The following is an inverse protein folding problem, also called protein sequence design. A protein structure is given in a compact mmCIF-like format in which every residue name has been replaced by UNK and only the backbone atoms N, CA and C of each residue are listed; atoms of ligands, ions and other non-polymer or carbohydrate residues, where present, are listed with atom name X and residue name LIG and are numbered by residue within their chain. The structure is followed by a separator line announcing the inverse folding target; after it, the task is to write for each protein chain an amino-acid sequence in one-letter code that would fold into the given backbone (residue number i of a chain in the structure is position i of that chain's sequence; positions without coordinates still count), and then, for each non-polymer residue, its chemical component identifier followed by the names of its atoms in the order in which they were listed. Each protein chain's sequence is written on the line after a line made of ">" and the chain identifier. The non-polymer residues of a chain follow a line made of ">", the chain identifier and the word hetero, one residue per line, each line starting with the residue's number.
data_IF_486338690572
#
_entry.id   IF_486338690572
#
_cell.length_a   1.000
_cell.length_b   1.000
_cell.length_c   1.000
_cell.angle_alpha   90.00
_cell.angle_beta   90.00
_cell.angle_gamma   90.00
#
_symmetry.space_group_name_H-M   'P 1'
#
loop_
_entity.id
_entity.type
_entity.pdbx_description
1 polymer ?
#
# COMPACT_ATOMS: atom_id res chain seq x y z
N UNK A 1 -5.55 24.58 -28.28
CA UNK A 1 -6.82 23.80 -28.70
C UNK A 1 -6.16 22.34 -28.59
N UNK A 2 -6.68 22.12 -27.38
CA UNK A 2 -7.23 20.77 -27.18
C UNK A 2 -8.18 20.67 -26.39
N UNK A 3 -9.34 20.48 -27.82
CA UNK A 3 -10.02 19.57 -28.01
C UNK A 3 -10.40 18.32 -28.28
N UNK A 4 -11.22 17.72 -27.94
CA UNK A 4 -11.85 16.15 -28.23
C UNK A 4 -10.64 15.15 -28.27
N UNK A 5 -10.72 14.46 -27.01
CA UNK A 5 -10.22 13.17 -27.05
C UNK A 5 -10.41 12.59 -26.00
N UNK A 6 -11.76 13.06 -24.85
CA UNK A 6 -11.97 12.41 -23.89
C UNK A 6 -12.75 11.19 -23.58
N UNK A 7 -12.76 10.14 -23.78
CA UNK A 7 -13.08 8.75 -23.71
C UNK A 7 -14.16 8.76 -22.80
N UNK A 8 -15.13 8.58 -22.71
CA UNK A 8 -16.57 8.40 -21.95
C UNK A 8 -16.51 7.27 -20.74
N UNK A 9 -16.20 7.40 -19.24
CA UNK A 9 -15.66 5.95 -18.74
C UNK A 9 -16.80 5.29 -18.89
N UNK A 10 -17.80 5.14 -19.27
CA UNK A 10 -19.50 4.55 -19.52
C UNK A 10 -18.59 3.11 -20.22
N UNK A 11 -17.65 3.45 -21.32
CA UNK A 11 -17.38 2.65 -21.96
C UNK A 11 -16.70 1.67 -21.84
N UNK A 12 -15.52 1.98 -20.40
CA UNK A 12 -15.04 1.00 -19.48
C UNK A 12 -15.55 0.33 -18.14
N UNK A 13 -16.83 0.56 -17.85
CA UNK A 13 -17.60 0.47 -17.42
C UNK A 13 -18.21 -0.95 -17.58
N UNK A 14 -18.55 -0.80 -19.34
CA UNK A 14 -19.59 -1.75 -20.12
C UNK A 14 -18.36 -2.79 -20.39
N UNK A 15 -17.03 -2.90 -20.58
CA UNK A 15 -15.93 -3.35 -20.75
C UNK A 15 -15.61 -4.51 -19.68
N UNK A 16 -16.11 -3.92 -18.09
CA UNK A 16 -15.88 -4.44 -17.01
C UNK A 16 -17.05 -5.33 -16.59
N UNK A 17 -18.39 -5.32 -17.23
CA UNK A 17 -19.36 -5.46 -16.86
C UNK A 17 -19.72 -6.73 -18.27
N UNK A 18 -18.72 -7.49 -18.51
CA UNK A 18 -19.30 -8.76 -19.17
C UNK A 18 -19.65 -9.66 -18.41
N UNK A 19 -20.80 -10.52 -19.42
CA UNK A 19 -21.24 -11.80 -17.68
C UNK A 19 -20.36 -12.80 -17.70
N UNK A 20 -19.02 -13.20 -18.73
CA UNK A 20 -18.42 -13.84 -18.39
C UNK A 20 -17.56 -13.76 -17.20
N UNK A 21 -17.22 -12.51 -16.78
CA UNK A 21 -16.49 -12.22 -15.88
C UNK A 21 -17.29 -11.99 -14.57
N UNK A 22 -18.44 -12.10 -14.14
CA UNK A 22 -19.34 -12.12 -12.98
C UNK A 22 -19.67 -13.74 -12.90
N UNK A 23 -19.39 -14.94 -14.01
CA UNK A 23 -19.74 -16.22 -13.61
C UNK A 23 -18.48 -16.73 -13.42
N UNK A 24 -17.18 -15.86 -13.48
CA UNK A 24 -15.96 -17.29 -12.45
C UNK A 24 -15.92 -16.84 -11.43
N UNK A 25 -15.78 -15.71 -10.89
CA UNK A 25 -16.11 -15.40 -9.56
C UNK A 25 -17.17 -14.98 -8.74
N UNK A 26 -17.61 -16.21 -7.35
CA UNK A 26 -18.69 -16.35 -6.88
C UNK A 26 -18.52 -14.45 -5.92
N UNK A 27 -19.46 -13.63 -6.58
CA UNK A 27 -19.92 -12.53 -6.61
C UNK A 27 -20.18 -11.89 -5.48
N UNK A 28 -21.47 -12.66 -4.71
CA UNK A 28 -22.63 -12.16 -3.83
C UNK A 28 -21.55 -11.97 -2.47
N UNK A 29 -20.65 -12.13 -2.24
CA UNK A 29 -19.95 -11.92 -0.57
C UNK A 29 -18.86 -10.79 -0.69
N UNK A 30 -18.41 -9.78 -1.92
CA UNK A 30 -17.38 -8.80 -2.22
C UNK A 30 -18.33 -7.80 -1.96
N UNK A 31 -17.83 -6.41 -1.41
CA UNK A 31 -17.83 -5.15 -0.96
C UNK A 31 -17.65 -4.53 -2.80
N UNK A 32 -18.24 -3.55 -2.88
CA UNK A 32 -17.70 -2.38 -4.44
C UNK A 32 -16.82 -1.96 -4.45
N UNK A 33 -16.06 -1.76 -3.21
CA UNK A 33 -14.68 -1.79 -2.92
C UNK A 33 -13.24 -2.19 -3.20
N UNK A 34 -14.03 -3.62 -2.80
CA UNK A 34 -13.10 -5.48 -3.26
C UNK A 34 -13.41 -5.29 -4.71
N UNK A 35 -14.46 -4.60 -5.66
CA UNK A 35 -14.65 -5.31 -6.87
C UNK A 35 -13.98 -4.07 -7.56
N UNK A 36 -13.71 -2.61 -7.05
CA UNK A 36 -12.91 -1.32 -7.61
C UNK A 36 -11.17 -2.13 -7.77
N UNK A 37 -11.30 -2.38 -6.60
CA UNK A 37 -9.75 -3.12 -6.22
C UNK A 37 -9.18 -4.29 -7.11
N UNK A 38 -10.46 -5.26 -7.18
CA UNK A 38 -10.23 -6.16 -8.10
C UNK A 38 -10.25 -5.91 -9.82
N UNK A 39 -11.68 -4.80 -10.11
CA UNK A 39 -11.50 -4.32 -11.24
C UNK A 39 -9.83 -3.78 -11.48
N UNK A 40 -8.86 -3.27 -10.78
CA UNK A 40 -8.05 -2.77 -11.38
C UNK A 40 -6.80 -4.03 -10.98
N UNK A 41 -7.19 -4.87 -10.23
CA UNK A 41 -5.99 -5.91 -10.39
C UNK A 41 -6.29 -6.95 -10.69
N UNK A 42 -7.78 -7.41 -11.92
CA UNK A 42 -8.36 -8.32 -12.20
C UNK A 42 -7.93 -8.66 -13.70
N UNK A 43 -7.77 -7.44 -14.54
CA UNK A 43 -6.78 -7.33 -15.65
C UNK A 43 -5.21 -7.90 -15.55
N UNK A 44 -4.52 -8.11 -14.11
CA UNK A 44 -3.67 -8.77 -13.63
C UNK A 44 -3.53 -10.03 -13.35
N UNK A 45 -4.54 -10.99 -12.73
CA UNK A 45 -4.82 -12.24 -12.22
C UNK A 45 -5.33 -12.89 -12.94
N UNK A 46 -4.60 -13.30 -13.90
CA UNK A 46 -4.71 -14.40 -15.15
C UNK A 46 -4.16 -15.88 -14.87
N UNK A 47 -2.76 -15.69 -14.13
CA UNK A 47 -1.96 -16.95 -14.23
C UNK A 47 -0.88 -17.05 -12.27
N UNK A 48 -0.43 -18.20 -11.83
CA UNK A 48 -0.16 -18.51 -10.70
C UNK A 48 1.66 -18.46 -10.91
N UNK A 49 1.70 -18.69 -9.52
CA UNK A 49 3.12 -19.20 -9.14
C UNK A 49 4.76 -19.07 -9.35
N UNK A 50 5.11 -18.42 -8.31
CA UNK A 50 6.44 -18.54 -7.62
C UNK A 50 7.94 -18.38 -8.35
N UNK A 51 8.81 -17.59 -7.97
CA UNK A 51 10.34 -17.45 -7.91
C UNK A 51 10.85 -16.35 -8.14
N UNK A 52 11.78 -15.74 -6.97
CA UNK A 52 12.20 -14.51 -7.52
C UNK A 52 12.85 -13.71 -8.40
N UNK A 53 13.60 -14.53 -9.31
CA UNK A 53 13.74 -14.18 -11.18
C UNK A 53 12.81 -14.68 -12.11
N UNK A 54 11.57 -14.48 -11.26
CA UNK A 54 10.03 -14.45 -12.15
C UNK A 54 10.22 -13.57 -13.10
N UNK A 55 9.81 -14.05 -14.77
CA UNK A 55 9.49 -13.21 -15.81
C UNK A 55 8.11 -12.61 -15.38
N UNK A 56 7.29 -13.13 -14.35
CA UNK A 56 5.71 -12.67 -13.85
C UNK A 56 6.07 -11.10 -13.44
N UNK A 57 7.29 -11.24 -12.54
CA UNK A 57 7.66 -9.93 -11.76
C UNK A 57 7.79 -8.83 -12.88
N UNK A 58 8.04 -9.11 -14.26
CA UNK A 58 8.67 -8.10 -15.12
C UNK A 58 7.54 -8.18 -16.13
N UNK A 59 6.29 -9.13 -15.96
CA UNK A 59 4.90 -8.54 -16.89
C UNK A 59 4.35 -7.97 -16.15
N UNK A 60 3.91 -8.03 -14.77
CA UNK A 60 3.27 -7.47 -13.88
C UNK A 60 3.51 -6.33 -13.54
N UNK A 61 4.72 -5.81 -13.91
CA UNK A 61 5.07 -4.32 -13.82
C UNK A 61 4.56 -3.69 -15.32
N UNK A 62 4.77 -4.46 -16.49
CA UNK A 62 4.75 -3.70 -17.35
C UNK A 62 3.38 -3.92 -17.58
N UNK A 63 2.15 -4.62 -17.29
CA UNK A 63 0.62 -3.56 -17.01
C UNK A 63 0.52 -3.05 -16.05
N UNK A 64 1.36 -2.84 -15.32
CA UNK A 64 1.36 -1.23 -14.37
C UNK A 64 1.04 -0.17 -15.12
N UNK A 65 2.73 -0.28 -15.46
CA UNK A 65 2.60 0.21 -16.91
C UNK A 65 1.62 0.85 -17.74
N UNK A 66 1.21 -0.47 -18.51
CA UNK A 66 0.22 -0.11 -19.82
C UNK A 66 -0.94 1.03 -18.86
N UNK A 67 -1.36 0.25 -17.91
CA UNK A 67 -2.50 0.78 -16.86
C UNK A 67 -2.04 2.26 -16.76
N UNK A 68 -0.85 2.99 -16.30
CA UNK A 68 -0.41 3.72 -16.32
C UNK A 68 -0.98 4.64 -17.50
N UNK A 69 -0.10 4.35 -18.47
CA UNK A 69 -0.48 5.12 -20.09
C UNK A 69 -1.45 4.82 -20.54
N UNK A 70 -2.40 4.04 -20.32
CA UNK A 70 -3.72 4.51 -20.62
C UNK A 70 -4.81 5.66 -19.56
N UNK A 71 -4.31 5.13 -18.44
CA UNK A 71 -4.67 6.55 -17.32
C UNK A 71 -4.10 7.67 -17.59
N UNK A 72 -2.71 8.09 -18.03
CA UNK A 72 -2.49 9.37 -18.23
C UNK A 72 -3.14 9.74 -19.63
N UNK A 73 -3.54 8.76 -20.45
CA UNK A 73 -4.45 8.60 -22.06
C UNK A 73 -5.79 9.72 -21.78
N UNK A 74 -6.24 9.29 -20.78
CA UNK A 74 -8.09 9.15 -19.82
C UNK A 74 -7.44 10.72 -19.18
N UNK A 75 -6.85 11.24 -19.28
CA UNK A 75 -6.45 12.20 -18.22
C UNK A 75 -6.47 12.83 -16.53
N UNK A 76 -5.94 10.97 -16.30
CA UNK A 76 -6.35 10.13 -15.06
C UNK A 76 -5.34 11.52 -14.16
N UNK A 77 -3.91 11.97 -14.73
CA UNK A 77 -3.01 12.64 -13.63
C UNK A 77 -3.64 14.01 -13.50
N UNK A 78 -4.75 14.39 -14.30
CA UNK A 78 -5.39 15.82 -14.31
C UNK A 78 -6.85 16.29 -13.23
N UNK A 79 -6.38 17.45 -13.18
CA UNK A 79 -7.27 17.54 -12.13
C UNK A 79 -9.04 17.99 -12.20
N UNK A 80 -9.86 17.04 -12.18
CA UNK A 80 -11.44 17.01 -13.24
C UNK A 80 -12.24 18.03 -12.29
N UNK A 81 -12.05 18.49 -11.39
CA UNK A 81 -13.12 19.50 -10.91
C UNK A 81 -13.53 20.11 -11.59
N UNK A 82 -13.34 20.78 -12.73
CA UNK A 82 -13.81 21.76 -13.23
C UNK A 82 -14.29 21.38 -14.66
N UNK A 83 -13.76 20.08 -14.99
CA UNK A 83 -14.81 19.71 -16.07
C UNK A 83 -15.98 19.23 -16.18
N UNK A 84 -17.18 19.64 -17.27
CA UNK A 84 -18.05 19.59 -17.79
C UNK A 84 -18.74 18.36 -18.18
N UNK A 85 -18.67 17.29 -16.97
CA UNK A 85 -19.01 15.82 -17.11
C UNK A 85 -19.51 16.17 -15.63
N UNK A 86 -20.39 14.62 -15.21
CA UNK A 86 -21.28 14.19 -14.25
C UNK A 86 -20.25 14.57 -13.14
N UNK A 87 -21.00 14.79 -11.55
CA UNK A 87 -20.00 14.86 -10.80
C UNK A 87 -19.85 13.29 -10.26
N UNK A 88 -21.10 12.08 -10.34
CA UNK A 88 -20.41 10.62 -10.57
C UNK A 88 -19.43 10.33 -11.06
N UNK A 89 -18.96 10.96 -12.34
CA UNK A 89 -17.57 10.94 -13.14
C UNK A 89 -16.63 11.38 -12.54
N UNK A 90 -16.29 12.22 -12.05
CA UNK A 90 -15.26 13.24 -11.36
C UNK A 90 -14.97 12.69 -10.22
N UNK A 91 -16.17 12.13 -9.20
CA UNK A 91 -15.47 11.14 -8.47
C UNK A 91 -14.97 10.11 -8.49
N UNK A 92 -15.50 8.94 -9.03
CA UNK A 92 -14.69 7.60 -10.21
C UNK A 92 -13.24 8.44 -10.75
N UNK A 93 -12.87 8.97 -11.19
CA UNK A 93 -12.52 9.85 -11.74
C UNK A 93 -10.80 9.78 -10.69
N UNK A 94 -11.16 10.73 -10.04
CA UNK A 94 -10.30 10.79 -8.90
C UNK A 94 -10.24 9.49 -8.09
N UNK A 95 -10.95 8.64 -7.54
CA UNK A 95 -10.55 7.71 -7.49
C UNK A 95 -9.61 6.49 -8.10
N UNK A 96 -10.15 6.81 -8.75
CA UNK A 96 -9.27 5.79 -9.98
C UNK A 96 -7.62 6.16 -9.96
N UNK A 97 -7.81 7.75 -10.33
CA UNK A 97 -6.35 8.24 -10.63
C UNK A 97 -5.27 7.92 -9.25
N UNK A 98 -5.96 8.00 -7.77
CA UNK A 98 -5.43 7.86 -6.43
C UNK A 98 -4.89 6.24 -6.57
N UNK A 99 -5.60 5.44 -7.33
CA UNK A 99 -5.71 4.15 -7.40
C UNK A 99 -4.77 3.73 -8.39
N UNK A 100 -4.17 4.68 -9.37
CA UNK A 100 -2.82 4.38 -10.70
C UNK A 100 -1.83 5.12 -9.33
N UNK A 101 -1.92 5.97 -8.77
CA UNK A 101 -0.90 6.53 -8.02
C UNK A 101 -0.22 5.39 -6.92
N UNK A 102 -1.19 4.79 -6.21
CA UNK A 102 -0.82 3.73 -5.17
C UNK A 102 -0.39 2.74 -6.00
N UNK A 103 -1.08 2.24 -7.00
CA UNK A 103 -0.48 1.39 -7.94
C UNK A 103 1.25 1.62 -8.40
N UNK A 104 1.34 2.78 -8.45
CA UNK A 104 2.45 3.01 -8.63
C UNK A 104 3.77 2.76 -7.81
N UNK A 105 3.62 3.30 -6.84
CA UNK A 105 4.45 3.74 -5.81
C UNK A 105 4.29 2.31 -4.87
N UNK A 106 3.82 1.35 -5.42
CA UNK A 106 3.87 0.33 -4.41
C UNK A 106 4.33 -0.58 -5.24
N UNK A 107 4.54 -1.06 -6.31
CA UNK A 107 5.49 -1.63 -7.65
C UNK A 107 6.36 -1.16 -7.79
N UNK A 108 6.51 0.26 -7.43
CA UNK A 108 7.91 0.15 -7.51
C UNK A 108 8.93 -0.20 -6.34
N UNK A 109 8.31 -0.09 -5.27
CA UNK A 109 8.76 -0.54 -4.00
C UNK A 109 8.94 -1.71 -3.97
N UNK A 110 8.10 -2.71 -4.09
CA UNK A 110 7.91 -4.11 -4.42
C UNK A 110 9.00 -4.60 -5.41
N UNK A 111 9.67 -4.40 -6.13
CA UNK A 111 10.02 -4.57 -7.29
C UNK A 111 11.42 -3.74 -7.73
N UNK A 112 11.41 -2.81 -6.66
CA UNK A 112 12.99 -1.72 -6.93
C UNK A 112 12.69 -1.25 -8.33
N UNK A 113 11.73 -1.06 -8.95
CA UNK A 113 11.52 -0.12 -10.49
C UNK A 113 11.24 1.67 -10.20
N UNK A 114 11.88 2.27 -10.77
CA UNK A 114 11.46 3.69 -10.72
C UNK A 114 9.99 3.87 -10.73
N UNK A 115 9.53 5.03 -10.14
CA UNK A 115 8.08 5.77 -10.08
C UNK A 115 8.25 6.64 -11.58
N UNK A 116 7.03 6.31 -12.25
CA UNK A 116 6.80 6.77 -13.43
C UNK A 116 5.92 8.13 -13.15
N UNK A 117 4.90 8.52 -12.46
CA UNK A 117 4.11 9.55 -12.35
C UNK A 117 5.11 10.63 -11.73
N UNK A 118 5.43 11.92 -12.34
CA UNK A 118 6.14 12.66 -11.79
C UNK A 118 5.21 13.74 -11.75
N UNK A 119 5.70 13.51 -9.43
CA UNK A 119 4.92 15.17 -9.29
C UNK A 119 4.71 16.30 -9.56
N UNK A 120 5.19 16.82 -10.68
CA UNK A 120 5.01 18.36 -11.42
C UNK A 120 3.80 17.84 -12.14
N UNK A 121 3.31 16.55 -12.64
CA UNK A 121 2.43 16.55 -13.65
C UNK A 121 1.24 15.98 -12.96
N UNK A 122 1.17 15.76 -11.88
CA UNK A 122 0.16 15.28 -10.64
C UNK A 122 -0.72 16.17 -10.64
N UNK A 123 -1.91 17.23 -11.34
CA UNK A 123 -2.76 18.13 -10.43
C UNK A 123 -3.64 17.36 -9.62
N UNK A 124 -3.79 16.30 -9.60
CA UNK A 124 -5.21 15.74 -8.94
C UNK A 124 -5.44 16.01 -7.28
N UNK A 125 -6.21 16.45 -6.88
CA UNK A 125 -6.87 16.85 -5.26
C UNK A 125 -6.63 15.92 -4.59
N UNK A 126 -6.76 16.39 -2.87
CA UNK A 126 -7.06 15.16 -1.89
C UNK A 126 -8.23 14.50 -2.04
N UNK A 127 -8.58 13.17 -1.75
CA UNK A 127 -9.81 12.83 -0.97
C UNK A 127 -10.14 13.48 -0.40
N UNK A 128 -11.50 13.19 -0.52
CA UNK A 128 -12.41 13.67 0.59
C UNK A 128 -13.80 12.42 0.92
N UNK A 129 -14.68 12.76 1.87
CA UNK A 129 -15.51 11.77 1.61
C UNK A 129 -16.87 12.15 0.95
N UNK A 130 -16.47 13.16 0.33
CA UNK A 130 -17.89 13.41 -0.87
C UNK A 130 -17.18 12.94 -1.94
N UNK A 131 -16.17 11.80 -2.06
CA UNK A 131 -15.85 12.02 -3.06
C UNK A 131 -15.86 10.85 -3.46
N UNK A 132 -16.87 9.86 -2.20
CA UNK A 132 -17.30 8.44 -2.10
C UNK A 132 -18.82 8.37 -2.17
N UNK A 133 -19.97 9.90 -2.45
CA UNK A 133 -21.04 10.27 -1.98
C UNK A 133 -21.39 9.22 -3.31
N UNK A 134 -21.11 9.07 -4.14
CA UNK A 134 -21.96 8.14 -5.42
C UNK A 134 -21.84 6.53 -4.94
N UNK A 135 -21.30 5.99 -4.17
CA UNK A 135 -21.20 4.66 -3.53
C UNK A 135 -22.08 4.15 -3.11
N UNK A 136 -22.85 5.27 -2.29
CA UNK A 136 -23.83 4.97 -1.51
C UNK A 136 -25.17 4.76 -2.16
N UNK A 137 -25.22 4.94 -3.26
CA UNK A 137 -26.49 4.62 -4.19
C UNK A 137 -26.57 3.09 -5.36
N UNK A 138 -26.78 1.93 -4.15
CA UNK A 138 -27.07 0.74 -5.36
C UNK A 138 -27.27 -0.19 -4.63
N UNK A 139 -28.68 -0.36 -4.15
CA UNK A 139 -29.10 -1.38 -2.96
C UNK A 139 -29.83 -1.34 -1.83
N UNK A 140 -30.79 0.45 -1.39
CA UNK A 140 -31.57 0.60 0.00
C UNK A 140 -32.68 1.42 -0.70
N UNK A 141 -33.25 0.95 -1.27
CA UNK A 141 -34.85 1.05 -1.06
C UNK A 141 -35.36 0.56 0.38
N UNK A 142 -35.33 0.96 1.18
CA UNK A 142 -35.59 -0.08 2.52
C UNK A 142 -36.66 0.71 2.95
N UNK A 143 -38.05 0.64 2.45
CA UNK A 143 -39.42 0.59 2.96
C UNK A 143 -38.73 0.93 4.83
N UNK A 144 -39.09 1.76 5.42
CA UNK A 144 -38.97 1.96 6.90
C UNK A 144 -39.53 1.07 7.82
N UNK A 145 -39.12 0.03 7.76
CA UNK A 145 -39.80 -1.49 8.96
C UNK A 145 -38.91 -1.19 10.76
N UNK A 146 -39.82 -1.14 11.42
CA UNK A 146 -39.13 -0.81 12.81
C UNK A 146 -38.35 -2.25 13.13
N UNK A 147 -37.34 -2.57 12.71
CA UNK A 147 -36.59 -3.72 12.99
C UNK A 147 -35.19 -3.70 13.15
N UNK A 148 -34.30 -3.87 14.05
CA UNK A 148 -32.64 -3.85 13.71
C UNK A 148 -32.13 -4.55 13.02
N UNK A 149 -32.35 -4.63 11.77
CA UNK A 149 -31.94 -5.62 10.52
C UNK A 149 -30.31 -5.66 10.23
N UNK A 150 -30.05 -6.61 9.50
CA UNK A 150 -28.19 -6.78 9.85
C UNK A 150 -27.92 -6.13 8.18
N UNK A 151 -28.46 -5.11 7.43
CA UNK A 151 -27.97 -3.97 6.56
C UNK A 151 -27.72 -3.22 7.52
N UNK A 152 -27.52 -2.32 8.36
CA UNK A 152 -26.90 -1.43 9.17
C UNK A 152 -25.19 -1.93 8.99
N UNK A 153 -25.21 -3.29 9.25
CA UNK A 153 -23.62 -3.55 9.38
C UNK A 153 -22.90 -3.66 7.93
N UNK A 154 -23.52 -3.53 6.91
CA UNK A 154 -23.06 -3.70 5.50
C UNK A 154 -22.68 -1.97 5.01
N UNK A 155 -23.11 -0.91 5.83
CA UNK A 155 -23.00 0.22 5.52
C UNK A 155 -21.59 0.55 6.39
N UNK A 156 -21.66 -0.07 7.57
CA UNK A 156 -20.41 0.22 8.35
C UNK A 156 -19.07 0.13 7.92
N UNK A 157 -19.27 -1.27 7.51
CA UNK A 157 -18.22 -1.71 6.50
C UNK A 157 -17.88 -1.31 5.50
N UNK A 158 -18.67 -0.39 4.32
CA UNK A 158 -18.26 0.04 3.36
C UNK A 158 -17.81 1.59 3.62
N UNK A 159 -18.21 1.98 4.88
CA UNK A 159 -17.92 3.58 5.02
C UNK A 159 -15.52 3.56 5.64
N UNK A 160 -16.10 2.39 6.62
CA UNK A 160 -14.75 1.80 7.35
C UNK A 160 -13.48 1.28 6.04
N UNK A 161 -14.04 0.87 4.89
CA UNK A 161 -13.42 0.64 3.03
C UNK A 161 -12.80 2.21 2.80
N UNK A 162 -14.08 3.21 2.87
CA UNK A 162 -13.52 4.19 2.35
C UNK A 162 -12.17 4.76 2.79
N UNK A 163 -12.75 5.11 4.24
CA UNK A 163 -11.42 5.58 5.50
C UNK A 163 -10.34 5.05 5.23
N UNK A 164 -10.61 3.36 5.34
CA UNK A 164 -8.75 2.67 5.00
C UNK A 164 -8.21 3.27 3.77
N UNK A 165 -8.75 3.50 2.77
CA UNK A 165 -8.65 3.49 1.24
C UNK A 165 -7.83 5.11 1.01
N UNK A 166 -8.78 5.71 2.15
CA UNK A 166 -8.02 7.14 1.61
C UNK A 166 -6.58 7.14 3.10
N UNK A 167 -6.79 6.48 4.15
CA UNK A 167 -5.09 6.49 4.96
C UNK A 167 -3.91 5.81 3.87
N UNK A 168 -4.65 4.55 3.07
CA UNK A 168 -3.93 4.12 2.22
C UNK A 168 -3.28 5.01 1.26
N UNK A 169 -4.30 5.87 0.86
CA UNK A 169 -3.73 7.46 0.01
C UNK A 169 -2.51 7.88 0.61
N UNK A 170 -2.67 8.26 1.94
CA UNK A 170 -2.40 9.43 2.64
C UNK A 170 -0.75 8.64 2.75
N UNK A 171 -0.31 7.40 3.23
CA UNK A 171 0.50 7.03 3.30
C UNK A 171 1.26 6.61 1.77
N UNK A 172 1.19 6.23 1.09
CA UNK A 172 1.32 6.23 -0.50
C UNK A 172 2.38 7.33 -0.56
N UNK A 173 1.45 8.87 0.02
CA UNK A 173 1.97 10.15 -0.54
C UNK A 173 3.64 9.97 0.36
N UNK A 174 3.61 9.63 1.33
CA UNK A 174 4.77 9.35 2.08
C UNK A 174 5.84 8.28 2.00
N UNK A 175 5.55 7.06 1.50
CA UNK A 175 6.29 6.48 0.40
C UNK A 175 6.85 7.44 -0.73
N UNK A 176 6.11 8.05 -1.20
CA UNK A 176 6.46 9.16 -2.84
C UNK A 176 7.57 9.59 -2.20
N UNK A 177 7.04 10.24 -1.10
CA UNK A 177 8.33 11.11 -0.39
C UNK A 177 9.64 10.24 -0.14
N UNK A 178 9.57 9.23 0.70
CA UNK A 178 10.64 8.17 0.49
C UNK A 178 11.25 8.19 -0.25
N UNK A 179 10.32 7.49 -1.45
CA UNK A 179 10.84 7.26 -3.26
C UNK A 179 11.51 8.18 -3.36
N UNK A 180 11.23 9.49 -3.77
CA UNK A 180 12.64 10.43 -4.11
C UNK A 180 13.44 11.02 -3.12
N UNK A 181 13.26 10.79 -2.24
CA UNK A 181 15.06 11.45 -1.33
C UNK A 181 15.73 9.90 -1.33
N UNK A 182 15.46 8.98 -1.62
CA UNK A 182 15.96 7.99 -1.12
C UNK A 182 16.76 6.67 -2.76
N UNK A 183 15.82 6.46 -3.39
CA UNK A 183 15.58 5.30 -4.32
C UNK A 183 15.57 6.00 -5.92
N UNK A 184 16.18 7.06 -6.05
CA UNK A 184 16.07 7.97 -7.65
C UNK A 184 17.73 7.40 -7.58
N UNK A 185 17.99 6.96 -9.20
CA UNK A 185 19.32 6.58 -9.28
C UNK A 185 20.72 8.09 -9.01
N UNK A 186 19.68 9.49 -8.49
CA UNK A 186 20.52 10.59 -8.55
C UNK A 186 20.59 10.21 -6.76
N UNK A 187 20.11 10.24 -6.13
CA UNK A 187 20.32 9.79 -4.48
C UNK A 187 20.91 9.14 -3.86
N UNK A 188 20.52 7.89 -4.59
CA UNK A 188 21.13 6.19 -4.39
C UNK A 188 22.88 6.95 -4.44
N UNK A 189 23.39 7.66 -5.09
CA UNK A 189 24.76 8.04 -4.96
C UNK A 189 25.38 8.63 -3.54
N UNK A 190 24.40 9.21 -2.85
CA UNK A 190 24.61 9.92 -1.46
C UNK A 190 24.56 9.02 -0.76
N UNK A 191 26.02 8.58 -0.11
CA UNK A 191 26.29 7.85 1.22
C UNK A 191 26.85 8.10 2.45
N UNK A 192 26.09 9.73 2.54
CA UNK A 192 26.74 10.04 3.78
C UNK A 192 25.92 9.82 4.78
N UNK A 193 26.56 8.97 6.04
CA UNK A 193 24.91 8.78 6.87
C UNK A 193 24.64 9.47 7.43
N UNK A 194 25.21 10.91 8.31
CA UNK A 194 24.48 12.07 8.76
C UNK A 194 23.60 12.83 7.92
N UNK A 195 24.01 12.97 6.89
CA UNK A 195 23.15 13.66 5.53
C UNK A 195 21.79 12.60 5.45
N UNK A 196 21.87 11.01 5.37
CA UNK A 196 20.91 10.66 4.76
C UNK A 196 20.14 10.62 6.24
N UNK A 197 20.63 10.53 7.35
CA UNK A 197 19.42 10.15 8.63
C UNK A 197 18.66 12.24 8.81
N UNK A 198 19.72 12.98 8.14
CA UNK A 198 19.01 14.31 8.58
C UNK A 198 18.03 13.91 7.42
N UNK A 199 17.84 13.65 6.09
CA UNK A 199 16.91 13.80 5.16
C UNK A 199 15.57 12.71 5.60
N UNK A 200 16.19 11.62 6.48
CA UNK A 200 15.19 10.64 6.86
C UNK A 200 14.11 11.10 8.51
N UNK A 201 14.93 11.96 9.14
CA UNK A 201 13.99 12.40 9.94
C UNK A 201 12.57 12.68 10.25
N UNK A 202 12.18 13.93 9.09
CA UNK A 202 11.33 14.69 8.98
C UNK A 202 9.97 13.79 8.24
N UNK A 203 10.36 12.28 7.39
CA UNK A 203 9.78 11.09 7.16
C UNK A 203 9.61 10.46 8.33
N UNK A 204 10.44 10.48 9.00
CA UNK A 204 10.18 9.34 10.55
C UNK A 204 9.13 10.04 10.67
N UNK A 205 9.14 10.94 11.36
CA UNK A 205 8.23 11.60 11.55
C UNK A 205 6.62 11.95 11.01
N UNK A 206 7.02 12.51 9.92
CA UNK A 206 5.44 12.30 9.25
C UNK A 206 5.19 11.05 9.37
N UNK A 207 5.78 9.77 8.93
CA UNK A 207 4.87 8.20 9.29
C UNK A 207 4.46 7.87 10.62
N UNK A 208 5.12 8.09 11.53
CA UNK A 208 4.86 8.18 12.99
C UNK A 208 3.71 8.88 13.30
N UNK A 209 3.73 10.35 13.07
CA UNK A 209 2.67 10.96 13.08
C UNK A 209 1.09 10.74 12.18
N UNK A 210 1.68 9.88 10.92
CA UNK A 210 0.55 9.09 10.17
C UNK A 210 -0.12 7.88 10.88
N UNK A 211 0.66 7.26 11.65
CA UNK A 211 0.23 5.86 12.28
C UNK A 211 -0.21 6.57 13.54
N UNK A 212 -0.38 7.49 14.02
CA UNK A 212 -1.03 7.78 15.56
C UNK A 212 -2.25 8.30 15.30
N UNK A 213 -2.11 8.76 13.82
CA UNK A 213 -3.82 9.88 13.04
C UNK A 213 -4.70 8.52 12.62
N UNK A 214 -3.90 7.02 12.51
CA UNK A 214 -4.82 6.01 12.51
C UNK A 214 -6.43 6.44 13.29
N UNK A 215 -7.75 5.83 12.63
CA UNK A 215 -8.85 6.06 13.37
C UNK A 215 -9.10 4.96 14.22
N UNK A 216 -9.81 5.13 15.33
CA UNK A 216 -10.22 4.32 16.45
C UNK A 216 -10.93 2.94 15.08
N UNK A 217 -11.62 3.38 14.14
CA UNK A 217 -12.46 2.67 13.19
C UNK A 217 -11.46 1.71 12.57
N UNK A 218 -10.48 1.76 12.60
CA UNK A 218 -9.34 0.95 11.75
C UNK A 218 -8.35 0.48 12.87
N UNK A 219 -8.45 -0.44 13.84
CA UNK A 219 -7.57 -0.78 14.52
C UNK A 219 -7.87 -2.38 14.59
N UNK A 220 -6.45 -2.64 14.40
CA UNK A 220 -6.60 -4.00 14.53
C UNK A 220 -7.20 -5.09 15.33
N UNK A 221 -7.73 -4.57 16.91
CA UNK A 221 -8.94 -5.18 17.56
C UNK A 221 -9.94 -5.32 17.61
N UNK A 222 -10.69 -4.50 16.45
CA UNK A 222 -12.04 -4.69 15.91
C UNK A 222 -12.29 -6.36 15.84
N UNK A 223 -13.17 -6.75 16.02
CA UNK A 223 -13.68 -8.08 15.74
C UNK A 223 -15.00 -7.45 14.75
N UNK A 224 -15.05 -7.96 13.91
CA UNK A 224 -16.48 -8.42 13.02
C UNK A 224 -16.99 -9.43 13.07
N UNK A 225 -18.35 -9.46 13.69
CA UNK A 225 -19.07 -10.85 13.70
C UNK A 225 -19.24 -11.29 12.07
N UNK A 226 -19.01 -12.85 12.21
CA UNK A 226 -19.19 -13.25 10.85
C UNK A 226 -18.87 -12.67 9.75
N UNK A 227 -17.64 -11.89 9.63
CA UNK A 227 -16.58 -11.30 8.65
C UNK A 227 -15.24 -11.01 8.87
N UNK A 228 -14.55 -11.03 7.88
CA UNK A 228 -13.08 -10.50 8.01
C UNK A 228 -12.96 -9.28 8.00
N UNK A 229 -11.78 -9.58 9.08
CA UNK A 229 -10.83 -8.20 9.64
C UNK A 229 -9.86 -7.83 8.44
N UNK A 230 -10.06 -6.78 7.25
CA UNK A 230 -8.98 -6.38 6.19
C UNK A 230 -8.37 -5.32 6.81
N UNK A 231 -8.24 -4.60 8.42
CA UNK A 231 -7.10 -3.93 8.60
C UNK A 231 -5.63 -3.91 8.23
N UNK A 232 -5.29 -5.26 8.52
CA UNK A 232 -3.82 -5.89 8.29
C UNK A 232 -3.36 -5.29 7.39
N UNK A 233 -3.09 -5.36 6.22
CA UNK A 233 -2.63 -4.43 5.25
C UNK A 233 -2.31 -2.96 5.36
N UNK A 234 -3.49 -2.10 6.22
CA UNK A 234 -2.90 -0.98 6.49
C UNK A 234 -1.87 -0.67 7.23
N UNK A 235 -1.61 -1.55 8.70
CA UNK A 235 -1.01 -1.40 9.73
C UNK A 235 0.70 -1.97 8.73
N UNK A 236 0.25 -3.27 8.08
CA UNK A 236 1.58 -3.65 7.93
C UNK A 236 2.43 -2.89 6.48
N UNK A 237 1.41 -2.22 6.02
CA UNK A 237 1.97 -0.76 4.92
C UNK A 237 3.25 -0.38 5.79
N UNK A 238 2.46 0.46 6.64
CA UNK A 238 3.25 1.67 7.63
C UNK A 238 4.47 0.73 7.94
N UNK A 239 4.51 -0.52 8.63
CA UNK A 239 5.82 -1.18 8.90
C UNK A 239 6.96 -1.19 7.30
N UNK A 240 6.02 -1.46 6.48
CA UNK A 240 6.46 -1.38 4.69
C UNK A 240 7.47 -0.28 4.41
N UNK A 241 6.91 0.80 4.85
CA UNK A 241 7.46 2.37 4.39
C UNK A 241 8.92 2.50 5.71
N UNK A 242 8.48 2.11 6.98
CA UNK A 242 9.37 1.99 7.81
C UNK A 242 10.61 1.49 7.65
N UNK A 243 10.66 0.10 7.29
CA UNK A 243 11.87 -0.80 6.85
C UNK A 243 12.64 -0.71 6.36
N UNK A 244 11.52 0.16 4.89
CA UNK A 244 12.49 0.55 3.68
C UNK A 244 13.22 1.70 3.74
N UNK A 245 12.65 2.86 4.29
CA UNK A 245 13.63 4.16 4.76
C UNK A 245 14.45 3.52 5.44
N UNK A 246 14.54 2.71 6.79
CA UNK A 246 15.31 2.22 7.40
C UNK A 246 16.49 1.36 6.76
N UNK A 247 16.06 0.56 6.19
CA UNK A 247 16.75 -0.02 5.00
C UNK A 247 18.05 0.32 4.51
N UNK A 248 17.53 1.84 3.84
CA UNK A 248 18.70 2.83 3.60
C UNK A 248 19.49 3.26 4.19
N UNK A 249 19.68 3.64 5.78
CA UNK A 249 20.11 3.87 6.74
C UNK A 249 21.10 3.17 7.13
N UNK A 250 20.77 1.91 7.71
CA UNK A 250 21.40 0.62 8.22
C UNK A 250 22.38 0.30 7.24
N UNK A 251 22.14 0.36 5.76
CA UNK A 251 23.30 -0.22 4.76
C UNK A 251 24.06 1.33 4.40
N UNK A 252 23.33 2.16 4.82
CA UNK A 252 24.61 3.76 4.58
C UNK A 252 25.66 3.68 5.87
N UNK A 253 25.77 3.19 7.08
CA UNK A 253 26.30 2.41 8.34
C UNK A 253 27.33 1.30 7.96
N UNK A 254 27.19 0.58 7.15
CA UNK A 254 27.88 -0.88 6.62
C UNK A 254 29.03 -0.38 5.00
N UNK A 255 28.35 0.31 4.46
CA UNK A 255 28.97 0.48 3.26
C UNK A 255 30.11 2.10 3.83
N UNK A 256 31.23 2.23 2.51
CA UNK A 256 31.61 3.63 2.38
C UNK A 256 31.08 4.55 1.77
N UNK A 257 31.70 5.47 2.65
CA UNK A 257 32.27 6.04 3.66
C UNK A 257 31.73 5.52 4.76
N UNK A 258 32.20 5.13 5.82
CA UNK A 258 32.26 4.47 7.39
C UNK A 258 31.80 5.70 8.30
N UNK A 259 30.53 5.99 8.83
CA UNK A 259 30.30 7.38 10.06
C UNK A 259 31.28 6.77 11.14
N UNK A 260 31.53 8.28 11.89
CA UNK A 260 32.41 7.74 13.10
C UNK A 260 31.44 8.46 13.99
N UNK A 261 30.52 8.73 13.69
CA UNK A 261 29.93 9.34 15.08
C UNK A 261 29.04 8.38 15.27
N UNK A 262 29.18 7.75 16.53
CA UNK A 262 28.92 6.69 17.46
C UNK A 262 27.09 7.29 17.74
N UNK A 263 26.93 8.43 17.98
CA UNK A 263 25.44 9.00 18.73
C UNK A 263 24.16 8.75 17.32
N UNK A 264 24.57 8.87 15.82
CA UNK A 264 23.84 8.74 14.79
C UNK A 264 23.71 7.25 14.62
N UNK A 265 24.85 6.11 14.83
CA UNK A 265 25.39 5.44 14.76
C UNK A 265 23.99 4.41 15.42
N UNK A 266 24.33 4.63 16.65
CA UNK A 266 23.30 3.95 17.98
C UNK A 266 21.99 4.45 17.73
N UNK A 267 21.35 5.81 17.00
CA UNK A 267 20.13 6.14 17.00
C UNK A 267 19.03 5.57 16.06
N UNK A 268 19.84 5.01 15.05
CA UNK A 268 19.81 4.47 13.26
C UNK A 268 19.88 3.11 14.03
N UNK A 269 20.33 2.52 14.82
CA UNK A 269 20.19 1.06 15.27
C UNK A 269 19.17 0.90 16.07
N UNK A 270 19.20 1.86 17.25
CA UNK A 270 17.94 1.83 18.01
C UNK A 270 16.63 1.88 16.92
N UNK A 271 16.58 2.43 16.24
CA UNK A 271 14.89 2.84 15.73
C UNK A 271 14.91 1.47 14.62
N UNK A 272 16.17 1.16 14.00
CA UNK A 272 15.60 -0.34 13.15
C UNK A 272 15.17 -1.40 14.38
N UNK A 273 15.74 -1.56 15.86
CA UNK A 273 15.75 -2.59 16.02
C UNK A 273 14.09 -2.78 16.32
N UNK A 274 13.88 -1.30 17.09
CA UNK A 274 12.26 -1.41 17.42
C UNK A 274 11.43 -1.08 16.30
N UNK A 275 12.05 -1.22 15.55
CA UNK A 275 10.81 -0.85 14.06
C UNK A 275 10.82 -2.40 13.85
N UNK A 276 11.68 -3.45 13.70
CA UNK A 276 11.85 -4.53 13.31
C UNK A 276 11.52 -6.13 14.04
N UNK A 277 11.39 -5.59 15.25
CA UNK A 277 10.34 -6.25 16.46
C UNK A 277 9.25 -5.67 16.58
N UNK A 278 8.68 -4.58 16.20
CA UNK A 278 7.24 -3.95 16.46
C UNK A 278 6.34 -5.16 15.05
N UNK A 279 7.29 -4.96 13.56
CA UNK A 279 6.88 -5.71 12.85
C UNK A 279 6.66 -6.94 12.76
N UNK A 280 7.93 -7.57 13.08
CA UNK A 280 7.86 -9.07 13.49
C UNK A 280 5.95 -9.50 14.59
N UNK A 281 6.64 -8.49 15.54
CA UNK A 281 5.36 -8.62 16.60
C UNK A 281 3.59 -8.47 15.77
N UNK A 282 3.71 -7.86 15.21
CA UNK A 282 2.92 -7.37 14.31
C UNK A 282 2.06 -8.87 13.23
N UNK A 283 3.29 -9.31 13.14
CA UNK A 283 2.65 -10.47 12.06
C UNK A 283 2.04 -11.61 12.62
N UNK A 284 3.50 -11.61 13.92
CA UNK A 284 3.16 -12.70 14.24
C UNK A 284 1.88 -13.44 15.51
N UNK A 285 1.27 -11.84 15.58
CA UNK A 285 -0.06 -11.68 16.12
C UNK A 285 -1.24 -11.41 15.24
N UNK A 286 -1.03 -12.00 13.85
CA UNK A 286 -2.30 -11.44 12.97
C UNK A 286 -3.24 -12.72 13.39
N UNK A 287 -4.19 -12.43 13.37
CA UNK A 287 -5.72 -13.47 14.06
C UNK A 287 -6.00 -14.29 12.58
N UNK A 288 -6.43 -15.50 12.44
CA UNK A 288 -7.21 -16.36 11.08
C UNK A 288 -8.29 -14.85 10.64
N UNK A 289 -8.72 -14.36 11.33
CA UNK A 289 -9.59 -13.23 10.40
C UNK A 289 -9.06 -12.48 9.93
N UNK A 290 -7.61 -12.08 10.25
CA UNK A 290 -7.00 -11.04 9.60
C UNK A 290 -6.21 -11.54 8.57
N UNK A 291 -5.67 -12.93 8.14
CA UNK A 291 -5.12 -13.98 7.65
C UNK A 291 -6.06 -14.01 6.02
N UNK A 292 -7.19 -14.42 6.21
CA UNK A 292 -7.79 -14.75 5.55
C UNK A 292 -8.79 -13.17 4.70
N UNK A 293 -8.53 -12.65 5.23
CA UNK A 293 -9.21 -10.75 4.49
C UNK A 293 -8.26 -10.56 3.72
N UNK A 294 -8.57 -9.80 3.06
CA UNK A 294 -7.78 -8.93 1.84
C UNK A 294 -7.33 -8.13 2.00
N UNK A 295 -5.77 -8.98 1.19
CA UNK A 295 -4.39 -8.50 1.23
C UNK A 295 -4.08 -7.49 -0.03
N UNK A 296 -3.52 -6.45 -0.04
CA UNK A 296 -3.02 -5.85 -1.28
C UNK A 296 -2.20 -6.78 -1.80
N UNK A 297 -2.13 -6.34 -3.32
CA UNK A 297 -0.93 -7.05 -3.76
C UNK A 297 0.66 -7.06 -3.57
N UNK A 298 0.64 -5.67 -2.73
CA UNK A 298 2.22 -5.81 -2.13
C UNK A 298 2.95 -6.17 -0.97
N UNK A 299 1.25 -7.02 -0.42
CA UNK A 299 1.74 -7.89 0.66
C UNK A 299 2.52 -8.65 1.13
N UNK A 300 2.95 -9.72 0.09
CA UNK A 300 3.77 -10.64 -0.24
C UNK A 300 4.99 -10.03 0.13
N UNK A 301 4.97 -9.02 -0.81
CA UNK A 301 6.67 -8.14 -0.76
C UNK A 301 6.89 -8.04 0.20
N UNK A 302 6.45 -7.91 1.32
CA UNK A 302 6.01 -6.76 2.45
C UNK A 302 6.21 -7.88 3.70
N UNK A 303 5.98 -9.13 3.52
CA UNK A 303 6.44 -10.37 4.09
C UNK A 303 7.44 -10.72 4.00
N UNK A 304 7.72 -10.52 2.90
CA UNK A 304 9.50 -10.69 2.31
C UNK A 304 10.41 -9.77 3.06
N UNK A 305 9.81 -8.80 2.59
CA UNK A 305 10.84 -7.15 3.31
C UNK A 305 11.27 -7.55 5.13
N UNK A 306 9.97 -8.31 5.72
CA UNK A 306 10.21 -8.29 7.06
C UNK A 306 11.57 -9.17 7.30
N UNK A 307 11.41 -10.25 6.62
CA UNK A 307 12.75 -11.17 6.47
C UNK A 307 14.16 -10.64 5.95
N UNK A 308 13.99 -9.79 4.97
CA UNK A 308 15.29 -9.57 4.09
C UNK A 308 15.86 -8.33 5.54
N UNK A 309 14.53 -7.31 6.36
CA UNK A 309 15.73 -6.69 6.64
C UNK A 309 16.02 -7.04 8.05
N UNK A 310 15.35 -7.94 9.15
CA UNK A 310 15.87 -8.94 9.82
C UNK A 310 17.49 -9.15 9.28
N UNK A 311 17.60 -9.95 8.34
CA UNK A 311 18.64 -10.36 7.53
C UNK A 311 20.05 -9.47 7.67
N UNK A 312 19.15 -8.50 7.06
CA UNK A 312 20.25 -6.70 6.75
C UNK A 312 20.61 -6.33 8.03
N UNK A 313 20.34 -6.51 9.33
CA UNK A 313 19.95 -6.64 10.57
C UNK A 313 21.23 -7.45 11.34
N UNK A 314 20.91 -8.72 11.18
CA UNK A 314 22.13 -10.07 11.59
C UNK A 314 23.43 -9.73 10.85
N UNK A 315 23.57 -9.41 9.46
CA UNK A 315 24.97 -9.51 8.66
C UNK A 315 25.29 -8.49 9.11
N UNK A 316 24.54 -7.01 9.44
CA UNK A 316 25.37 -5.71 10.04
C UNK A 316 25.69 -5.27 11.56
N UNK A 317 25.64 -7.19 12.49
CA UNK A 317 25.72 -6.92 13.51
C UNK A 317 27.23 -6.27 14.03
N UNK A 318 27.24 -5.38 14.73
CA UNK A 318 28.45 -4.94 15.28
C UNK A 318 28.84 -5.88 16.57
N UNK A 319 27.94 -6.55 17.63
CA UNK A 319 28.23 -7.60 18.80
C UNK A 319 27.80 -9.45 18.10
N UNK A 320 28.76 -10.12 18.89
CA UNK A 320 27.81 -12.04 19.27
C UNK A 320 26.83 -11.40 19.63
N UNK A 321 26.65 -10.62 20.70
CA UNK A 321 25.05 -11.09 21.43
C UNK A 321 23.84 -10.40 20.46
N UNK A 322 24.40 -9.69 19.65
CA UNK A 322 23.18 -8.80 19.01
C UNK A 322 23.19 -9.75 17.68
N UNK A 323 24.11 -10.18 16.95
CA UNK A 323 23.95 -11.44 15.94
C UNK A 323 23.38 -12.61 16.39
N UNK A 324 23.56 -13.20 17.57
CA UNK A 324 22.24 -14.78 18.16
C UNK A 324 21.23 -13.99 18.72
N UNK A 325 20.98 -12.62 18.65
CA UNK A 325 19.85 -12.29 18.80
C UNK A 325 18.91 -12.35 17.37
N UNK A 326 19.08 -11.82 16.48
CA UNK A 326 19.09 -11.33 15.40
C UNK A 326 18.81 -12.96 14.71
N UNK A 327 19.91 -13.93 14.89
CA UNK A 327 19.83 -15.23 14.11
C UNK A 327 18.29 -16.08 14.66
N UNK A 328 18.10 -15.83 16.23
CA UNK A 328 16.61 -16.70 16.62
C UNK A 328 15.83 -15.72 16.74
N UNK A 329 15.49 -14.88 16.35
CA UNK A 329 14.60 -13.84 15.50
C UNK A 329 14.10 -14.61 14.32
N UNK A 330 15.08 -14.64 13.15
CA UNK A 330 14.98 -14.82 12.30
C UNK A 330 14.60 -16.24 11.81
N UNK A 331 14.91 -17.37 12.70
CA UNK A 331 14.29 -18.41 12.86
C UNK A 331 12.93 -18.43 13.31
N UNK A 332 12.53 -18.15 14.40
CA UNK A 332 11.85 -17.53 14.88
C UNK A 332 10.44 -17.36 13.55
N UNK A 333 10.93 -16.03 12.97
CA UNK A 333 9.69 -15.70 12.02
C UNK A 333 9.43 -16.48 10.99
N UNK A 334 11.03 -17.23 10.42
CA UNK A 334 10.74 -18.34 9.51
C UNK A 334 9.64 -19.45 9.64
N UNK A 335 9.95 -20.06 10.54
CA UNK A 335 9.32 -20.99 11.25
C UNK A 335 7.63 -20.85 10.83
N UNK A 336 7.52 -19.54 12.15
CA UNK A 336 6.21 -19.42 11.88
C UNK A 336 5.14 -18.63 10.70
N UNK A 337 6.15 -18.54 9.93
CA UNK A 337 5.93 -18.05 8.10
C UNK A 337 5.63 -19.41 7.49
N UNK A 338 6.59 -20.37 7.73
CA UNK A 338 6.35 -21.99 7.28
C UNK A 338 5.17 -22.80 7.69
N UNK A 339 4.86 -22.68 9.29
CA UNK A 339 3.78 -23.07 9.90
C UNK A 339 2.82 -22.41 9.43
N UNK A 340 2.12 -21.41 9.18
CA UNK A 340 1.08 -20.66 8.66
C UNK A 340 0.64 -21.03 6.94
N UNK A 341 1.12 -21.48 6.32
CA UNK A 341 0.87 -22.13 5.03
C UNK A 341 0.28 -23.46 4.34
#
# INVERSE_FOLDING_TARGET
>A
MFSSGIIPVGYLLELLNEPLLLKLFDFENYTWFQKTVVCSTASIKLVQAQDPLNPDHTFQWGLACQALAIGQSLGLHLDATNWAIPQWERNVRKRLSWALFMQDRWTALAYGRLVHIHDDDWTVKDLTPADFSDCECEGSTVTPGPGPGPDNHGRSIASTGIEQYMQMVQLTKILSAVCSNFYTARTCREQDTVTLLAKARPLIDMLTNWYHSIPPTLQMNIIYQRKLCFHGYLHFSYYGVAMTLLRRLVRSTALPPRCTDDRVLSDIRQIALQTAQSAIGFVTNLRPDHLEAFWYFTSPYLFSLVGSFTTLLLVTSLSYQERHFWQETLNSYLWTSASSR
#
